data_IF_318894749818
#
_entry.id   IF_318894749818
#
_cell.length_a   1.000
_cell.length_b   1.000
_cell.length_c   1.000
_cell.angle_alpha   90.00
_cell.angle_beta   90.00
_cell.angle_gamma   90.00
#
_symmetry.space_group_name_H-M   'P 1'
#
loop_
_entity.id
_entity.type
_entity.pdbx_description
1 polymer ?
#
# COMPACT_ATOMS: atom_id res chain seq x y z
N UNK A 1 2.28 13.65 -0.63
CA UNK A 1 2.19 14.52 0.19
C UNK A 1 2.85 13.45 1.60
N UNK A 2 2.10 14.23 2.59
CA UNK A 2 2.35 13.64 3.88
C UNK A 2 1.34 13.72 4.55
N UNK A 3 0.21 12.59 5.10
CA UNK A 3 -0.23 12.85 6.12
C UNK A 3 -0.37 12.97 7.66
N UNK A 4 -0.94 13.34 8.33
CA UNK A 4 -0.92 13.49 10.14
C UNK A 4 -0.39 12.12 10.47
N UNK A 5 0.09 11.04 10.11
CA UNK A 5 0.88 9.52 10.35
C UNK A 5 1.90 9.46 9.90
N UNK A 6 2.71 10.62 9.16
CA UNK A 6 3.51 10.26 8.25
C UNK A 6 3.90 9.66 7.23
N UNK A 7 2.67 8.78 6.46
CA UNK A 7 2.53 8.11 5.56
C UNK A 7 2.51 8.98 4.03
N UNK A 8 2.70 8.19 3.10
CA UNK A 8 3.11 9.42 1.48
C UNK A 8 1.71 9.10 0.91
N UNK A 9 1.41 9.65 1.24
CA UNK A 9 0.08 9.85 -0.15
C UNK A 9 0.22 9.99 -1.43
N UNK A 10 0.48 9.25 -2.60
CA UNK A 10 0.24 9.56 -3.82
C UNK A 10 -0.94 9.72 -4.71
N UNK A 11 -1.00 11.01 -4.84
CA UNK A 11 -2.41 11.26 -5.91
C UNK A 11 -2.23 11.15 -7.59
N UNK A 12 -2.19 10.17 -8.44
CA UNK A 12 -2.09 10.54 -9.38
C UNK A 12 -3.54 10.33 -10.50
N UNK A 13 -3.15 10.88 -11.90
CA UNK A 13 -4.17 11.47 -12.79
C UNK A 13 -4.11 10.44 -13.70
N UNK A 14 -4.36 9.94 -14.40
CA UNK A 14 -4.10 8.69 -15.34
C UNK A 14 -5.06 8.98 -16.55
N UNK A 15 -4.87 9.74 -17.97
CA UNK A 15 -5.69 9.87 -19.00
C UNK A 15 -5.47 8.99 -20.09
N UNK A 16 -4.25 8.51 -20.38
CA UNK A 16 -3.66 7.81 -21.55
C UNK A 16 -3.82 5.94 -20.95
N UNK A 17 -4.35 4.94 -21.82
CA UNK A 17 -4.65 3.62 -21.65
C UNK A 17 -3.19 3.02 -21.59
N UNK A 18 -2.88 2.12 -20.14
CA UNK A 18 -1.46 1.75 -20.11
C UNK A 18 -1.72 0.56 -19.70
N UNK A 19 -1.36 -0.68 -20.69
CA UNK A 19 -1.71 -2.33 -20.44
C UNK A 19 -0.96 -2.68 -19.25
N UNK A 20 0.31 -1.88 -18.68
CA UNK A 20 0.97 -2.47 -17.57
C UNK A 20 0.72 -1.77 -16.58
N UNK A 21 -0.10 -1.29 -16.07
CA UNK A 21 -0.49 0.32 -14.86
C UNK A 21 -0.43 -0.73 -13.83
N UNK A 22 -0.82 -2.06 -13.68
CA UNK A 22 -1.17 -2.68 -12.42
C UNK A 22 0.48 -2.74 -11.58
N UNK A 23 1.68 -3.02 -13.05
CA UNK A 23 2.87 -3.07 -12.53
C UNK A 23 3.76 -1.36 -12.81
N UNK A 24 2.92 -0.56 -13.19
CA UNK A 24 3.73 1.07 -12.57
C UNK A 24 3.26 1.20 -11.38
N UNK A 25 2.21 1.08 -10.99
CA UNK A 25 1.50 0.88 -9.40
C UNK A 25 2.26 0.53 -8.31
N UNK A 26 2.59 -0.86 -8.61
CA UNK A 26 4.10 -1.62 -7.65
C UNK A 26 4.72 -0.83 -8.15
N UNK A 27 5.73 -0.49 -9.09
CA UNK A 27 6.88 -0.06 -9.23
C UNK A 27 7.15 1.30 -8.61
N UNK A 28 6.42 2.17 -8.48
CA UNK A 28 5.93 3.44 -8.60
C UNK A 28 5.72 3.31 -6.81
N UNK A 29 4.97 2.75 -6.17
CA UNK A 29 5.24 2.29 -4.87
C UNK A 29 6.50 1.22 -4.53
N UNK A 30 7.00 0.67 -5.02
CA UNK A 30 8.48 0.12 -4.36
C UNK A 30 9.42 1.46 -4.52
N UNK A 31 9.70 1.80 -5.66
CA UNK A 31 10.36 3.22 -5.52
C UNK A 31 10.50 4.44 -4.56
N UNK A 32 9.18 4.64 -4.57
CA UNK A 32 8.62 5.42 -3.56
C UNK A 32 8.82 5.10 -2.02
N UNK A 33 8.90 3.95 -1.71
CA UNK A 33 9.73 3.35 -0.21
C UNK A 33 10.85 3.40 -0.02
N UNK A 34 11.62 2.73 -1.30
CA UNK A 34 13.24 2.53 -1.51
C UNK A 34 14.23 4.45 -1.35
N UNK A 35 13.00 5.18 -1.85
CA UNK A 35 13.75 6.98 -1.95
C UNK A 35 13.30 7.07 -0.83
N UNK A 36 13.05 6.54 0.01
CA UNK A 36 12.42 7.21 1.78
C UNK A 36 12.50 6.35 2.52
N UNK A 37 13.65 5.59 2.38
CA UNK A 37 14.52 4.44 3.74
C UNK A 37 15.77 4.78 2.95
N UNK A 38 16.50 5.08 3.98
CA UNK A 38 17.92 5.83 4.80
C UNK A 38 18.23 4.36 4.91
N UNK A 39 19.99 4.20 4.44
CA UNK A 39 20.48 3.15 4.40
C UNK A 39 20.99 2.93 6.00
N UNK A 40 20.93 1.41 6.32
CA UNK A 40 21.12 1.15 8.06
C UNK A 40 20.22 2.09 9.17
N UNK A 41 19.28 2.21 8.06
CA UNK A 41 17.64 2.77 9.31
C UNK A 41 16.80 0.90 9.84
N UNK A 42 16.15 0.93 10.75
CA UNK A 42 15.48 -0.47 11.05
C UNK A 42 14.51 -0.19 9.67
N UNK A 43 14.12 -1.58 9.48
CA UNK A 43 12.96 -2.03 8.82
C UNK A 43 11.63 -1.37 9.52
N UNK A 44 11.41 -1.07 10.75
CA UNK A 44 10.36 -0.63 11.08
C UNK A 44 10.17 1.02 10.80
N UNK A 45 11.15 1.68 10.36
CA UNK A 45 10.93 2.87 9.56
C UNK A 45 10.54 2.99 8.40
N UNK A 46 9.93 2.20 7.32
CA UNK A 46 9.61 1.66 6.14
C UNK A 46 8.44 2.58 6.13
N UNK A 47 7.91 3.46 5.65
CA UNK A 47 6.83 4.42 5.56
C UNK A 47 5.78 3.87 4.75
N UNK A 48 4.78 3.49 5.28
CA UNK A 48 3.41 3.05 4.54
C UNK A 48 2.88 3.91 3.38
N UNK A 49 2.76 3.91 2.38
CA UNK A 49 2.66 4.55 0.86
C UNK A 49 1.37 4.33 0.72
N UNK A 50 0.02 5.15 0.30
CA UNK A 50 -1.23 5.70 0.02
C UNK A 50 -1.00 5.92 -1.60
N UNK A 51 -1.63 5.28 -2.35
CA UNK A 51 -1.77 5.66 -3.45
C UNK A 51 -3.24 5.89 -4.02
N UNK A 52 -3.50 6.69 -4.41
CA UNK A 52 -5.11 7.19 -4.99
C UNK A 52 -5.06 7.05 -6.47
N UNK A 53 -5.29 6.59 -7.08
CA UNK A 53 -5.75 6.75 -8.60
C UNK A 53 -6.81 6.76 -9.57
N UNK A 54 -6.06 8.09 -10.28
CA UNK A 54 -7.86 8.66 -11.11
C UNK A 54 -7.87 8.33 -12.15
N UNK A 55 -8.06 7.33 -13.01
CA UNK A 55 -8.33 7.05 -14.43
C UNK A 55 -9.47 6.97 -15.09
N UNK A 56 -8.78 7.66 -16.68
CA UNK A 56 -9.94 7.61 -17.40
C UNK A 56 -10.01 6.57 -18.39
N UNK A 57 -9.25 5.60 -18.17
CA UNK A 57 -9.59 3.80 -18.81
C UNK A 57 -10.13 2.77 -17.89
N UNK A 58 -10.41 1.92 -18.37
CA UNK A 58 -10.61 0.32 -17.91
C UNK A 58 -9.59 -0.32 -16.79
N UNK A 59 -9.49 0.14 -15.71
CA UNK A 59 -7.94 -0.62 -15.13
C UNK A 59 -7.65 -2.03 -15.65
N UNK A 60 -9.17 -2.76 -15.60
CA UNK A 60 -9.29 -4.38 -16.19
C UNK A 60 -10.80 -4.49 -16.06
N UNK A 61 -10.67 -5.92 -15.88
CA UNK A 61 -12.77 -6.56 -15.73
C UNK A 61 -12.95 -6.43 -14.51
N UNK A 62 -14.15 -5.87 -14.67
CA UNK A 62 -15.20 -5.36 -13.02
C UNK A 62 -16.41 -4.45 -13.82
N UNK A 63 -17.44 -4.75 -12.79
CA UNK A 63 -18.21 -3.88 -12.61
C UNK A 63 -18.72 -2.68 -11.97
N UNK A 64 -17.24 -2.31 -11.42
CA UNK A 64 -17.45 -1.40 -10.19
C UNK A 64 -16.09 -0.22 -10.62
N UNK A 65 -16.72 1.61 -10.22
CA UNK A 65 -15.80 2.45 -10.61
C UNK A 65 -14.91 2.51 -9.75
N UNK A 66 -15.00 2.00 -8.20
CA UNK A 66 -13.87 2.60 -7.36
C UNK A 66 -13.60 0.89 -6.81
N UNK A 67 -12.10 0.52 -6.44
CA UNK A 67 -11.31 -0.01 -6.64
C UNK A 67 -10.54 -0.16 -5.32
N UNK A 68 -10.35 -0.89 -4.03
CA UNK A 68 -9.43 -0.43 -3.10
C UNK A 68 -8.36 -1.57 -2.93
N UNK A 69 -7.00 -1.34 -3.07
CA UNK A 69 -5.75 -2.43 -2.50
C UNK A 69 -5.61 -2.70 -1.34
N UNK A 70 -5.80 -3.71 -0.53
CA UNK A 70 -5.08 -3.71 0.59
C UNK A 70 -4.66 -4.92 1.50
N UNK A 71 -3.24 -5.35 1.96
CA UNK A 71 -2.83 -6.29 2.17
C UNK A 71 -3.35 -6.97 3.32
N UNK A 72 -3.82 -8.02 3.51
CA UNK A 72 -4.31 -9.06 4.57
C UNK A 72 -3.54 -10.56 4.20
N UNK A 73 -2.86 -11.00 5.28
CA UNK A 73 -2.69 -12.49 5.52
C UNK A 73 -3.64 -13.33 5.92
N UNK A 74 -4.22 -14.50 5.03
CA UNK A 74 -5.04 -15.01 5.52
C UNK A 74 -3.82 -16.69 5.75
N UNK A 75 -4.71 -17.65 6.94
CA UNK A 75 -4.48 -19.11 7.36
C UNK A 75 -4.60 -19.58 6.11
N UNK A 76 -4.20 -20.10 5.40
CA UNK A 76 -4.83 -20.99 4.30
C UNK A 76 -5.41 -22.25 4.89
N UNK A 77 -5.61 -22.91 6.11
CA UNK A 77 -6.28 -23.69 6.82
C UNK A 77 -7.18 -23.54 7.65
N UNK A 78 -7.04 -22.45 8.26
CA UNK A 78 -7.83 -22.02 9.23
C UNK A 78 -9.09 -20.87 8.80
N UNK A 79 -8.33 -20.25 7.59
CA UNK A 79 -8.82 -19.16 6.90
C UNK A 79 -9.04 -17.71 8.30
N UNK A 80 -7.53 -17.56 8.76
CA UNK A 80 -8.30 -16.41 10.18
C UNK A 80 -7.32 -15.66 9.68
N UNK A 81 -7.71 -14.32 9.68
CA UNK A 81 -7.23 -13.40 9.70
C UNK A 81 -5.66 -12.96 10.57
N UNK A 82 -4.01 -13.11 9.77
CA UNK A 82 -2.97 -12.31 10.63
C UNK A 82 -2.93 -11.30 11.62
N UNK A 83 -3.11 -11.23 12.81
CA UNK A 83 -2.86 -10.40 13.43
C UNK A 83 -1.85 -9.69 14.09
N UNK A 84 -1.07 -8.79 14.54
CA UNK A 84 -0.07 -8.61 15.20
C UNK A 84 -0.65 -8.47 16.66
N UNK A 85 0.98 -8.88 17.44
CA UNK A 85 1.09 -9.39 18.32
C UNK A 85 1.54 -7.73 19.22
N UNK A 86 1.08 -7.95 20.46
CA UNK A 86 1.50 -6.59 21.45
C UNK A 86 2.66 -6.15 21.23
N UNK A 87 4.07 -6.66 21.16
CA UNK A 87 5.04 -6.04 20.66
C UNK A 87 5.18 -5.40 19.55
N UNK A 88 4.98 -6.46 18.45
CA UNK A 88 4.39 -5.49 16.88
C UNK A 88 3.74 -4.49 16.70
N UNK A 89 2.54 -4.30 17.62
CA UNK A 89 1.73 -3.20 17.72
C UNK A 89 2.65 -2.00 18.41
N UNK A 90 3.52 -2.22 19.98
CA UNK A 90 4.28 -1.16 20.35
C UNK A 90 5.49 -0.92 19.06
N UNK A 91 6.02 -1.54 18.61
CA UNK A 91 6.82 -1.32 17.34
C UNK A 91 6.61 -0.86 16.52
N UNK A 92 5.83 -1.13 15.80
CA UNK A 92 5.33 -0.67 14.32
C UNK A 92 4.12 0.73 14.95
N UNK A 93 3.42 0.54 15.68
CA UNK A 93 2.64 1.52 16.24
C UNK A 93 1.43 1.54 15.10
N UNK A 94 0.97 0.40 14.79
CA UNK A 94 -0.04 0.12 13.82
C UNK A 94 -1.02 -0.73 14.50
N UNK A 95 -2.78 -0.85 14.52
CA UNK A 95 -3.47 -1.51 14.80
C UNK A 95 -4.10 -3.43 13.98
N UNK A 96 -3.32 -3.18 13.06
CA UNK A 96 -3.09 -4.20 12.42
C UNK A 96 -2.67 -4.46 11.21
N UNK A 97 -1.83 -5.97 10.73
CA UNK A 97 -0.75 -6.12 9.53
C UNK A 97 -1.33 -5.02 8.27
N UNK A 98 -2.60 -5.12 7.76
CA UNK A 98 -2.89 -4.22 6.95
C UNK A 98 -2.73 -2.46 7.15
N UNK A 99 -2.29 -1.97 7.92
CA UNK A 99 -1.91 -0.87 8.13
C UNK A 99 -0.63 -0.73 8.19
N UNK A 100 0.45 -2.07 7.87
CA UNK A 100 1.94 -1.82 7.55
C UNK A 100 2.19 -1.66 6.18
N UNK A 101 1.33 -2.17 5.34
CA UNK A 101 1.45 -2.51 3.97
C UNK A 101 0.93 -1.20 3.37
N UNK A 102 1.72 -0.94 1.81
CA UNK A 102 0.49 0.03 1.11
C UNK A 102 -0.69 -0.46 1.00
N UNK A 103 -1.54 0.70 0.18
CA UNK A 103 -2.67 0.70 0.05
C UNK A 103 -2.61 1.85 -1.46
N UNK A 104 -4.07 1.20 -2.21
CA UNK A 104 -4.01 1.79 -3.16
C UNK A 104 -5.59 1.92 -3.90
#
# INVERSE_FOLDING_TARGET
>A
IKNTRNEIVIVELQYEREWDYLQRLLFSTAKTITEHMSQGKPYASVIKVITISILYFDLGHGSDYIYVGNTSFKGLHTQEELALDEGQKALFQRPSVAAIFPEH
#
